data_IF_775233316808
#
_entry.id   IF_775233316808
#
_cell.length_a   1.000
_cell.length_b   1.000
_cell.length_c   1.000
_cell.angle_alpha   90.00
_cell.angle_beta   90.00
_cell.angle_gamma   90.00
#
_symmetry.space_group_name_H-M   'P 1'
#
loop_
_entity.id
_entity.type
_entity.pdbx_description
1 polymer ?
#
# COMPACT_ATOMS: atom_id res chain seq x y z
N UNK A 1 12.95 2.09 8.14
CA UNK A 1 11.92 2.55 7.14
C UNK A 1 12.01 1.79 5.79
N UNK A 2 11.06 1.44 4.87
CA UNK A 2 10.56 0.96 3.76
C UNK A 2 9.62 1.80 2.77
N UNK A 3 10.09 2.63 1.86
CA UNK A 3 9.52 3.62 1.40
C UNK A 3 8.59 2.46 0.00
N UNK A 4 7.70 2.51 -0.42
CA UNK A 4 6.78 2.06 -1.46
C UNK A 4 5.89 2.85 -2.20
N UNK A 5 6.44 3.40 -3.50
CA UNK A 5 5.84 3.96 -4.20
C UNK A 5 5.00 3.15 -5.44
N UNK A 6 3.53 3.51 -5.40
CA UNK A 6 2.53 2.40 -6.05
C UNK A 6 2.12 3.48 -6.82
N UNK A 7 2.35 3.04 -8.22
CA UNK A 7 1.67 4.30 -9.51
C UNK A 7 0.02 3.02 -9.63
N UNK A 8 -1.49 4.11 -9.67
CA UNK A 8 -2.34 3.24 -10.15
C UNK A 8 -2.92 4.21 -10.94
N UNK A 9 -3.83 3.92 -11.80
CA UNK A 9 -4.60 4.61 -12.50
C UNK A 9 -5.86 5.01 -12.23
N UNK A 10 -6.88 5.67 -12.55
CA UNK A 10 -7.91 6.22 -11.94
C UNK A 10 -8.70 5.39 -11.65
N UNK A 11 -8.81 4.27 -12.50
CA UNK A 11 -9.96 3.36 -12.53
C UNK A 11 -9.79 1.97 -10.76
N UNK A 12 -7.99 2.40 -10.44
CA UNK A 12 -7.32 1.72 -9.42
C UNK A 12 -6.77 0.34 -9.72
N UNK A 13 -6.26 0.70 -10.83
CA UNK A 13 -5.38 -0.79 -11.19
C UNK A 13 -4.02 0.05 -11.34
N UNK A 14 -2.85 -1.08 -10.66
CA UNK A 14 -1.89 -0.54 -10.37
C UNK A 14 -0.82 -0.89 -11.85
N UNK A 15 -0.51 0.49 -11.86
CA UNK A 15 0.53 0.37 -13.48
C UNK A 15 1.87 -0.08 -13.51
N UNK A 16 2.57 0.63 -11.97
CA UNK A 16 3.65 0.18 -11.69
C UNK A 16 4.15 0.82 -10.00
N UNK A 17 5.08 0.32 -9.88
CA UNK A 17 5.30 0.49 -7.81
C UNK A 17 7.39 -0.30 -8.11
N UNK A 18 7.61 1.08 -7.12
CA UNK A 18 9.03 1.04 -6.75
C UNK A 18 9.41 0.92 -5.56
N UNK A 19 10.54 0.68 -4.70
CA UNK A 19 10.88 -0.84 -5.12
C UNK A 19 10.64 -1.88 -6.12
N UNK A 20 11.20 -2.97 -6.70
CA UNK A 20 10.41 -3.99 -7.17
C UNK A 20 10.36 -4.88 -5.75
N UNK A 21 9.23 -4.97 -5.40
CA UNK A 21 8.81 -5.94 -4.33
C UNK A 21 8.00 -7.58 -4.42
N UNK A 22 9.00 -8.63 -3.91
CA UNK A 22 8.05 -9.81 -4.86
C UNK A 22 6.33 -9.75 -3.96
N UNK A 23 6.26 -8.90 -2.94
CA UNK A 23 4.57 -9.15 -2.26
C UNK A 23 4.11 -7.71 -1.81
N UNK A 24 3.31 -7.02 -3.35
CA UNK A 24 3.08 -5.77 -2.64
C UNK A 24 1.64 -5.73 -1.89
N UNK A 25 1.06 -7.15 -2.14
CA UNK A 25 -0.35 -7.16 -1.91
C UNK A 25 -0.12 -6.75 -0.04
N UNK A 26 0.89 -7.12 0.61
CA UNK A 26 0.85 -7.17 1.83
C UNK A 26 1.14 -5.35 1.79
N UNK A 27 1.80 -4.93 1.13
CA UNK A 27 1.96 -3.38 1.26
C UNK A 27 0.97 -2.47 1.19
N UNK A 28 0.30 -2.99 0.28
CA UNK A 28 -1.07 -2.25 -0.75
C UNK A 28 -1.89 -2.07 1.13
N UNK A 29 -2.15 -3.32 1.71
CA UNK A 29 -3.02 -3.23 2.82
C UNK A 29 -2.59 -2.01 3.94
N UNK A 30 -1.26 -1.86 3.96
CA UNK A 30 -1.05 -0.84 4.80
C UNK A 30 -1.26 0.31 4.22
N UNK A 31 -1.96 1.25 4.92
CA UNK A 31 -2.83 2.76 4.80
C UNK A 31 -1.62 3.83 4.12
N UNK A 32 -1.82 4.11 2.77
CA UNK A 32 -0.53 5.35 2.05
C UNK A 32 -0.46 6.36 3.33
N UNK A 33 0.60 7.03 3.09
CA UNK A 33 1.03 7.81 4.05
C UNK A 33 0.68 9.24 2.98
N UNK A 34 1.09 9.58 1.84
CA UNK A 34 0.78 10.49 1.09
C UNK A 34 -0.44 9.63 -0.24
N UNK A 35 -1.14 10.19 -1.03
CA UNK A 35 -1.90 10.29 -2.24
C UNK A 35 -1.52 11.63 -3.17
N UNK A 36 -0.96 11.27 -4.51
CA UNK A 36 -0.88 12.43 -5.04
C UNK A 36 -1.68 11.92 -6.28
N UNK A 37 -2.59 12.90 -6.83
CA UNK A 37 -3.75 12.86 -7.83
C UNK A 37 -3.31 13.51 -9.12
N UNK A 38 -2.89 13.42 -10.29
CA UNK A 38 -2.84 14.38 -11.27
C UNK A 38 -4.30 14.67 -12.30
N UNK A 39 -5.05 13.82 -12.06
CA UNK A 39 -5.83 13.78 -13.11
C UNK A 39 -6.10 12.54 -14.59
N UNK A 40 -4.82 12.44 -14.39
CA UNK A 40 -4.47 10.81 -14.80
C UNK A 40 -4.22 9.59 -14.30
N UNK A 41 -3.24 9.85 -13.37
CA UNK A 41 -2.79 9.05 -12.59
C UNK A 41 -2.68 9.16 -11.02
N UNK A 42 -2.72 8.35 -9.98
CA UNK A 42 -2.47 8.49 -8.59
C UNK A 42 -1.43 7.91 -8.50
N UNK A 43 -0.44 8.52 -7.45
CA UNK A 43 0.57 8.24 -6.78
C UNK A 43 0.55 7.88 -5.44
N UNK A 44 0.84 6.71 -4.87
CA UNK A 44 0.72 6.37 -3.63
C UNK A 44 2.07 6.15 -3.23
N UNK A 45 2.34 6.97 -2.09
CA UNK A 45 3.65 6.79 -1.00
C UNK A 45 3.37 6.04 0.34
N UNK A 46 3.69 4.77 0.45
CA UNK A 46 3.53 4.17 1.46
C UNK A 46 4.94 4.00 2.46
N UNK A 47 4.61 4.78 3.04
CA UNK A 47 5.99 4.14 4.36
C UNK A 47 5.81 3.10 5.27
N UNK A 48 6.06 1.41 4.97
CA UNK A 48 5.90 0.67 5.85
C UNK A 48 7.16 1.11 6.72
N UNK A 49 6.75 1.08 8.61
CA UNK A 49 7.48 0.65 9.40
C UNK A 49 7.65 -0.81 9.24
N UNK A 50 8.27 -1.33 9.09
CA UNK A 50 8.92 -2.92 9.38
C UNK A 50 8.83 -2.59 10.60
N UNK A 51 8.22 -2.19 11.52
CA UNK A 51 8.09 -2.94 13.22
C UNK A 51 7.34 -3.83 12.91
N UNK A 52 8.00 -4.56 13.16
CA UNK A 52 7.63 -6.98 14.01
C UNK A 52 6.48 -6.78 14.45
N UNK A 53 5.89 -6.07 14.63
CA UNK A 53 4.19 -5.91 14.86
C UNK A 53 3.21 -7.06 14.57
N UNK A 54 3.74 -8.40 14.91
CA UNK A 54 2.67 -9.42 15.19
C UNK A 54 2.15 -8.75 16.38
N UNK A 55 1.01 -8.69 15.81
CA UNK A 55 -0.41 -8.60 17.29
C UNK A 55 -1.44 -8.32 16.35
N UNK A 56 -2.43 -9.20 16.13
CA UNK A 56 -4.05 -9.05 16.35
C UNK A 56 -4.51 -7.89 15.71
N UNK A 57 -5.50 -8.36 14.61
CA UNK A 57 -7.22 -8.07 15.20
C UNK A 57 -8.17 -8.64 13.74
N UNK A 58 -8.26 -9.98 13.22
CA UNK A 58 -9.32 -10.34 12.62
C UNK A 58 -9.87 -10.84 13.41
N UNK A 59 -10.78 -9.95 14.56
CA UNK A 59 -12.06 -10.49 15.45
C UNK A 59 -13.11 -11.41 13.97
N UNK A 60 -12.98 -12.17 13.53
CA UNK A 60 -14.09 -13.01 13.82
C UNK A 60 -15.33 -12.82 13.32
N UNK A 61 -16.36 -12.25 13.04
CA UNK A 61 -17.16 -12.51 13.19
C UNK A 61 -18.13 -13.62 13.82
N UNK A 62 -18.30 -13.74 15.13
CA UNK A 62 -19.25 -14.62 15.38
C UNK A 62 -20.90 -14.79 15.43
N UNK A 63 -21.56 -14.96 14.80
CA UNK A 63 -22.89 -15.13 15.12
C UNK A 63 -23.68 -15.67 16.43
#
# INVERSE_FOLDING_TARGET
MSELIVILNKKGDILDFYPKVSNISEVLNVKPEEVYDDGELIRLRIVTHTDEDKDNSLILHSV
#
